data_IF_854333417880
#
_entry.id   IF_854333417880
#
_cell.length_a   1.000
_cell.length_b   1.000
_cell.length_c   1.000
_cell.angle_alpha   90.00
_cell.angle_beta   90.00
_cell.angle_gamma   90.00
#
_symmetry.space_group_name_H-M   'P 1'
#
loop_
_entity.id
_entity.type
_entity.pdbx_description
1 polymer ?
#
# COMPACT_ATOMS: atom_id res chain seq x y z
N UNK A 1 9.57 14.67 7.31
CA UNK A 1 10.73 14.59 5.74
C UNK A 1 10.15 14.86 5.06
N UNK A 2 10.43 15.77 4.43
CA UNK A 2 10.01 16.50 2.65
C UNK A 2 11.13 15.54 2.01
N UNK A 3 10.43 14.44 1.84
CA UNK A 3 11.58 13.78 0.18
C UNK A 3 11.16 14.19 -0.86
N UNK A 4 12.16 14.95 -1.52
CA UNK A 4 12.53 16.32 -2.75
C UNK A 4 11.66 15.10 -3.66
N UNK A 5 10.85 15.74 -4.53
CA UNK A 5 10.17 14.94 -5.68
C UNK A 5 10.99 15.31 -6.85
N UNK A 6 11.52 13.81 -8.04
CA UNK A 6 12.96 14.27 -8.37
C UNK A 6 11.76 15.04 -9.73
N UNK A 7 13.12 16.29 -10.57
CA UNK A 7 12.56 16.56 -11.60
C UNK A 7 11.96 15.86 -12.67
N UNK A 8 10.99 16.12 -14.03
CA UNK A 8 10.88 14.85 -15.01
C UNK A 8 12.64 14.74 -15.73
N UNK A 9 12.87 15.70 -15.66
CA UNK A 9 14.67 15.54 -16.43
C UNK A 9 15.49 14.28 -15.76
N UNK A 10 15.33 14.61 -14.67
CA UNK A 10 15.96 13.42 -13.40
C UNK A 10 15.62 12.14 -13.34
N UNK A 11 14.24 12.11 -13.35
CA UNK A 11 13.47 10.65 -13.73
C UNK A 11 13.66 9.79 -14.94
N UNK A 12 13.65 10.99 -16.30
CA UNK A 12 14.08 10.15 -17.07
C UNK A 12 15.79 9.84 -17.68
N UNK A 13 16.58 10.59 -16.92
CA UNK A 13 17.98 10.33 -16.44
C UNK A 13 18.16 8.85 -16.46
N UNK A 14 17.18 8.93 -14.73
CA UNK A 14 17.53 7.63 -13.76
C UNK A 14 16.72 6.49 -14.62
N UNK A 15 15.72 6.46 -15.81
CA UNK A 15 15.02 5.30 -16.13
C UNK A 15 16.03 4.95 -17.21
N UNK A 16 17.06 5.50 -17.88
CA UNK A 16 17.76 5.09 -18.89
C UNK A 16 19.00 4.62 -18.10
N UNK A 17 19.79 4.91 -16.94
CA UNK A 17 20.65 4.33 -16.13
C UNK A 17 20.47 3.59 -15.43
N UNK A 18 18.88 3.09 -15.07
CA UNK A 18 18.49 2.42 -14.11
C UNK A 18 19.33 0.81 -13.99
N UNK A 19 19.63 0.46 -15.16
CA UNK A 19 20.03 -1.26 -15.02
C UNK A 19 21.45 -1.19 -14.39
N UNK A 20 22.49 0.00 -15.43
CA UNK A 20 23.87 -0.06 -14.33
C UNK A 20 23.49 0.28 -13.52
N UNK A 21 22.67 1.78 -12.69
CA UNK A 21 22.57 1.46 -11.14
C UNK A 21 22.48 0.15 -10.35
N UNK A 22 21.42 -0.96 -11.04
CA UNK A 22 21.07 -1.47 -10.50
C UNK A 22 22.22 -2.42 -10.56
N UNK A 23 23.16 -2.86 -11.30
CA UNK A 23 24.08 -3.95 -11.59
C UNK A 23 25.20 -3.31 -10.52
N UNK A 24 26.16 -2.16 -10.42
CA UNK A 24 27.03 -1.25 -9.55
C UNK A 24 25.79 -1.44 -7.92
N UNK A 25 24.62 -1.39 -7.96
CA UNK A 25 24.42 -1.99 -6.35
C UNK A 25 24.60 -3.36 -6.17
N UNK A 26 23.94 -4.06 -6.92
CA UNK A 26 24.35 -5.39 -7.00
C UNK A 26 25.67 -6.13 -6.56
N UNK A 27 26.76 -5.48 -7.64
CA UNK A 27 28.17 -5.82 -7.14
C UNK A 27 28.90 -5.09 -5.64
N UNK A 28 28.20 -3.57 -5.29
CA UNK A 28 28.66 -3.56 -3.72
C UNK A 28 27.38 -4.35 -2.86
N UNK A 29 26.04 -4.85 -2.83
CA UNK A 29 25.52 -5.98 -2.17
C UNK A 29 26.23 -7.42 -2.72
N UNK A 30 27.27 -7.80 -3.10
CA UNK A 30 27.60 -9.06 -3.26
C UNK A 30 28.56 -9.47 -2.11
N UNK A 31 29.57 -8.25 -1.36
CA UNK A 31 30.32 -8.74 -0.50
C UNK A 31 29.54 -9.22 0.75
N UNK A 32 28.42 -8.73 0.96
CA UNK A 32 27.90 -8.48 2.27
C UNK A 32 26.78 -10.10 1.96
N UNK A 33 26.71 -9.94 0.84
CA UNK A 33 25.68 -11.30 0.45
C UNK A 33 26.95 -12.22 0.97
N UNK A 34 27.82 -12.75 0.49
CA UNK A 34 29.30 -13.26 0.61
C UNK A 34 29.23 -13.86 2.22
N UNK A 35 29.62 -12.76 2.93
CA UNK A 35 29.54 -12.61 4.42
C UNK A 35 28.06 -12.75 5.01
N UNK A 36 27.45 -12.84 4.68
CA UNK A 36 25.63 -12.89 4.97
C UNK A 36 26.08 -14.73 5.04
N UNK A 37 26.22 -15.44 3.65
CA UNK A 37 26.22 -16.95 3.44
C UNK A 37 27.43 -17.19 4.40
N UNK A 38 28.51 -16.87 4.65
CA UNK A 38 29.42 -17.57 5.41
C UNK A 38 28.66 -17.81 6.67
N UNK A 39 28.07 -16.29 7.33
CA UNK A 39 27.85 -16.25 8.47
C UNK A 39 25.92 -17.15 8.86
N UNK A 40 25.84 -17.46 7.85
CA UNK A 40 24.30 -18.30 8.45
C UNK A 40 24.69 -19.55 8.14
N UNK A 41 26.12 -20.16 8.00
CA UNK A 41 26.11 -21.62 8.33
C UNK A 41 26.17 -21.53 9.97
N UNK A 42 26.11 -20.47 11.09
CA UNK A 42 25.89 -20.34 11.53
C UNK A 42 24.27 -20.31 12.51
N UNK A 43 23.42 -21.12 13.30
CA UNK A 43 22.44 -21.20 13.39
C UNK A 43 22.30 -19.64 14.57
N UNK A 44 20.43 -19.47 13.56
CA UNK A 44 20.33 -17.95 14.04
C UNK A 44 20.58 -17.11 13.27
N UNK A 45 21.78 -17.19 12.72
CA UNK A 45 22.61 -15.95 12.22
C UNK A 45 22.36 -15.63 10.63
N UNK A 46 21.37 -15.78 9.76
CA UNK A 46 20.88 -15.89 8.92
C UNK A 46 20.12 -14.13 8.68
N UNK A 47 19.77 -13.33 9.31
CA UNK A 47 19.20 -11.95 9.12
C UNK A 47 20.11 -11.47 7.58
N UNK A 48 21.46 -10.50 7.74
CA UNK A 48 22.15 -10.25 6.87
C UNK A 48 21.74 -10.71 5.41
N UNK A 49 22.17 -12.50 5.23
CA UNK A 49 21.65 -12.96 3.79
C UNK A 49 20.64 -12.79 3.90
N UNK A 50 19.40 -12.92 4.17
CA UNK A 50 17.67 -12.55 4.16
C UNK A 50 17.71 -11.34 3.51
N UNK A 51 17.68 -10.48 3.96
CA UNK A 51 18.01 -8.51 4.17
C UNK A 51 18.39 -8.35 2.01
N UNK A 52 19.94 -9.16 2.74
CA UNK A 52 20.86 -8.80 1.26
C UNK A 52 20.28 -9.43 0.06
N UNK A 53 19.51 -10.56 0.07
CA UNK A 53 18.70 -11.40 -0.77
C UNK A 53 17.51 -10.76 -1.37
N UNK A 54 16.77 -10.13 -0.32
CA UNK A 54 15.39 -9.71 -0.56
C UNK A 54 15.85 -8.37 -1.40
N UNK A 55 16.86 -7.40 -0.82
CA UNK A 55 16.97 -6.17 -0.91
C UNK A 55 17.36 -6.43 -2.93
N UNK A 56 18.47 -7.32 -3.10
CA UNK A 56 18.74 -7.26 -4.71
C UNK A 56 17.35 -7.97 -5.25
N UNK A 57 16.47 -9.21 -4.87
CA UNK A 57 15.06 -9.37 -5.35
C UNK A 57 14.18 -8.02 -5.98
N UNK A 58 14.35 -6.92 -4.84
CA UNK A 58 13.62 -6.17 -5.33
C UNK A 58 14.50 -5.56 -6.29
N UNK A 59 15.15 -5.25 -6.44
CA UNK A 59 15.97 -4.17 -7.38
C UNK A 59 15.81 -4.75 -8.46
N UNK A 60 16.13 -5.99 -8.66
CA UNK A 60 15.32 -6.77 -10.03
C UNK A 60 14.09 -6.91 -10.65
N UNK A 61 13.76 -7.26 -9.71
CA UNK A 61 12.06 -6.65 -9.69
C UNK A 61 11.50 -5.24 -10.55
N UNK A 62 12.24 -4.45 -9.66
CA UNK A 62 11.81 -3.20 -10.03
C UNK A 62 12.82 -2.64 -12.09
N UNK A 63 13.82 -3.60 -12.06
CA UNK A 63 14.19 -3.32 -13.29
C UNK A 63 13.61 -3.91 -13.96
N UNK A 64 13.10 -5.43 -14.04
CA UNK A 64 11.97 -6.23 -14.99
C UNK A 64 10.41 -5.24 -15.16
N UNK A 65 10.07 -4.44 -14.43
CA UNK A 65 9.12 -3.41 -13.90
C UNK A 65 9.61 -2.13 -15.14
N UNK A 66 10.45 -1.70 -14.95
CA UNK A 66 10.93 -0.86 -15.81
C UNK A 66 11.08 -1.39 -17.70
N UNK A 67 11.98 -2.16 -17.91
CA UNK A 67 11.80 -3.08 -18.93
C UNK A 67 10.75 -3.26 -19.52
N UNK A 68 10.52 -4.33 -18.75
CA UNK A 68 9.01 -4.77 -19.17
C UNK A 68 8.03 -3.30 -19.89
N UNK A 69 7.74 -2.87 -19.03
CA UNK A 69 7.42 -1.45 -19.46
C UNK A 69 7.61 -0.96 -20.66
N UNK A 70 8.50 -0.83 -20.94
CA UNK A 70 9.44 -0.18 -22.54
C UNK A 70 9.25 -1.43 -23.57
N UNK A 71 9.49 -2.83 -23.42
CA UNK A 71 9.28 -3.96 -23.83
C UNK A 71 8.13 -4.01 -24.62
N UNK A 72 6.78 -3.57 -23.56
CA UNK A 72 4.97 -3.66 -24.07
C UNK A 72 4.88 -2.24 -24.70
N UNK A 73 5.62 -1.46 -24.86
CA UNK A 73 5.70 0.49 -25.47
C UNK A 73 5.99 -0.03 -27.15
N UNK A 74 7.25 -1.12 -27.14
CA UNK A 74 7.66 -1.67 -28.72
C UNK A 74 6.65 -2.21 -29.30
N UNK A 75 6.26 -3.59 -28.33
CA UNK A 75 5.42 -4.50 -29.61
C UNK A 75 3.86 -3.31 -29.44
N UNK A 76 3.59 -2.49 -28.90
CA UNK A 76 2.26 -1.66 -29.08
C UNK A 76 2.28 -0.42 -29.34
N UNK A 77 3.03 -0.42 -30.86
CA UNK A 77 3.40 1.09 -30.70
C UNK A 77 1.73 1.75 -31.41
N UNK A 78 2.36 3.09 -30.92
CA UNK A 78 1.49 4.36 -32.01
C UNK A 78 1.41 4.24 -33.17
N UNK A 79 0.38 4.39 -33.96
CA UNK A 79 -1.24 4.23 -33.57
C UNK A 79 -1.86 3.82 -33.96
N UNK A 80 -3.33 3.65 -33.22
CA UNK A 80 -4.10 2.53 -33.31
C UNK A 80 -4.17 1.26 -31.51
N UNK A 81 -3.54 2.17 -30.79
CA UNK A 81 -3.38 1.72 -29.51
C UNK A 81 -4.77 0.74 -29.32
N UNK A 82 -5.15 0.11 -28.90
CA UNK A 82 -5.88 -0.24 -28.07
C UNK A 82 -5.64 -0.25 -26.35
N UNK A 83 -6.59 0.75 -25.99
CA UNK A 83 -6.06 1.21 -24.07
C UNK A 83 -6.44 0.35 -23.49
N UNK A 84 -7.51 -0.73 -23.64
CA UNK A 84 -7.66 -1.48 -22.79
C UNK A 84 -7.04 -2.43 -22.71
N UNK A 85 -6.14 -3.24 -24.38
CA UNK A 85 -5.43 -3.73 -24.02
C UNK A 85 -3.87 -3.41 -23.27
N UNK A 86 -3.90 -2.16 -23.57
CA UNK A 86 -2.53 -1.79 -22.91
C UNK A 86 -2.59 -1.29 -21.45
N UNK A 87 -3.54 -1.13 -20.75
CA UNK A 87 -4.05 -1.21 -19.63
C UNK A 87 -4.07 -2.77 -18.69
N UNK A 88 -4.24 -3.78 -19.94
CA UNK A 88 -4.41 -5.11 -19.36
C UNK A 88 -2.87 -5.54 -19.00
N UNK A 89 -2.49 -5.33 -20.02
CA UNK A 89 -0.65 -5.94 -20.69
C UNK A 89 0.30 -5.44 -19.57
N UNK A 90 -0.25 -3.74 -18.59
CA UNK A 90 0.43 -3.49 -17.65
C UNK A 90 0.13 -3.91 -16.62
N UNK A 91 -1.19 -4.29 -16.15
CA UNK A 91 -1.71 -4.47 -15.16
C UNK A 91 -1.00 -6.46 -14.76
N UNK A 92 -1.09 -6.85 -15.96
CA UNK A 92 -0.07 -8.16 -15.82
C UNK A 92 0.92 -8.15 -15.40
N UNK A 93 1.69 -7.07 -16.14
CA UNK A 93 3.50 -6.64 -15.60
C UNK A 93 3.46 -6.15 -14.41
N UNK A 94 2.24 -5.68 -13.23
CA UNK A 94 2.40 -5.44 -12.31
C UNK A 94 1.95 -6.59 -11.32
N UNK A 95 1.12 -7.54 -11.82
CA UNK A 95 0.56 -8.45 -11.09
C UNK A 95 1.64 -9.48 -11.39
N UNK A 96 2.40 -10.05 -11.94
CA UNK A 96 4.19 -10.75 -12.09
C UNK A 96 5.05 -10.11 -11.83
N UNK A 97 5.09 -8.78 -11.26
CA UNK A 97 6.17 -7.82 -10.14
C UNK A 97 6.05 -8.64 -8.76
N UNK A 98 4.36 -7.80 -8.27
CA UNK A 98 3.98 -8.25 -7.06
C UNK A 98 4.15 -10.23 -6.67
N UNK A 99 3.83 -11.06 -7.79
CA UNK A 99 3.83 -12.14 -7.45
C UNK A 99 5.43 -12.94 -6.80
N UNK A 100 6.21 -11.81 -7.78
CA UNK A 100 7.40 -12.25 -7.88
C UNK A 100 8.13 -11.72 -6.38
N UNK A 101 7.58 -10.36 -5.65
CA UNK A 101 7.95 -9.33 -4.42
C UNK A 101 7.53 -10.29 -3.19
N UNK A 102 6.12 -10.93 -3.83
CA UNK A 102 5.53 -11.83 -2.67
C UNK A 102 6.45 -13.02 -2.27
N UNK A 103 7.05 -13.94 -3.62
CA UNK A 103 7.21 -15.28 -3.61
C UNK A 103 8.99 -14.81 -2.52
N UNK A 104 9.30 -13.81 -2.58
CA UNK A 104 10.47 -13.09 -2.67
C UNK A 104 10.56 -12.36 -0.65
N UNK A 105 9.81 -12.11 -0.52
CA UNK A 105 9.67 -11.79 1.15
C UNK A 105 8.79 -13.06 1.95
N UNK A 106 8.43 -13.85 1.07
CA UNK A 106 7.78 -14.60 2.29
C UNK A 106 9.84 -15.85 2.12
N UNK A 107 9.98 -16.45 1.59
CA UNK A 107 11.43 -16.93 1.02
C UNK A 107 12.24 -16.64 1.76
N UNK A 108 13.01 -15.06 1.34
CA UNK A 108 13.76 -14.56 2.08
C UNK A 108 13.52 -14.10 3.48
N UNK A 109 12.76 -13.15 3.69
CA UNK A 109 12.21 -12.40 5.00
C UNK A 109 11.38 -13.16 6.04
N UNK A 110 10.68 -14.12 5.54
CA UNK A 110 9.61 -15.07 6.17
C UNK A 110 8.12 -14.34 6.63
N UNK A 111 7.69 -13.42 5.46
CA UNK A 111 6.69 -12.50 5.45
C UNK A 111 5.58 -13.52 4.84
N UNK A 112 4.27 -13.39 6.03
CA UNK A 112 3.99 -14.44 5.34
C UNK A 112 1.93 -13.51 5.19
N UNK A 113 1.23 -13.89 4.69
CA UNK A 113 -0.08 -13.22 4.51
C UNK A 113 -0.77 -14.21 4.87
N UNK A 114 -1.85 -13.96 6.17
CA UNK A 114 -3.15 -14.82 6.51
C UNK A 114 -4.27 -13.60 6.18
N UNK A 115 -5.37 -14.46 5.38
CA UNK A 115 -6.57 -13.63 5.15
C UNK A 115 -8.04 -14.33 5.56
N UNK A 116 -8.35 -13.64 6.57
CA UNK A 116 -9.79 -14.03 6.93
C UNK A 116 -10.57 -13.20 6.45
N UNK A 117 -11.06 -14.35 5.16
CA UNK A 117 -11.85 -13.66 4.26
C UNK A 117 -13.43 -13.24 4.54
N UNK A 118 -13.91 -11.85 4.52
CA UNK A 118 -14.94 -11.73 4.80
C UNK A 118 -15.83 -11.91 2.91
N UNK A 119 -16.76 -11.41 3.10
CA UNK A 119 -17.52 -11.02 1.66
C UNK A 119 -16.87 -10.44 0.66
N UNK A 120 -16.79 -11.23 -0.48
CA UNK A 120 -16.25 -11.04 -1.59
C UNK A 120 -17.35 -10.19 -2.25
N UNK A 121 -16.65 -8.48 -2.69
CA UNK A 121 -17.76 -7.61 -3.59
C UNK A 121 -18.21 -7.80 -4.78
N UNK A 122 -19.31 -7.33 -5.07
CA UNK A 122 -20.08 -7.92 -6.64
C UNK A 122 -18.85 -7.69 -7.77
N UNK A 123 -18.48 -9.04 -8.32
CA UNK A 123 -18.01 -8.56 -10.04
C UNK A 123 -18.93 -8.03 -10.64
N UNK A 124 -17.60 -7.66 -11.38
CA UNK A 124 -17.82 -6.09 -12.65
C UNK A 124 -18.50 -4.73 -12.10
N UNK A 125 -18.29 -4.63 -11.18
CA UNK A 125 -18.35 -3.42 -10.05
C UNK A 125 -17.05 -2.52 -9.87
N UNK A 126 -17.37 -1.12 -9.93
CA UNK A 126 -15.87 -0.30 -9.39
C UNK A 126 -16.24 -0.41 -8.06
N UNK A 127 -15.18 -0.13 -7.39
CA UNK A 127 -14.67 -0.59 -5.98
C UNK A 127 -13.78 1.13 -5.34
N UNK A 128 -14.37 1.75 -4.06
CA UNK A 128 -13.88 2.41 -3.27
C UNK A 128 -13.05 1.55 -2.26
N UNK A 129 -11.41 1.34 -2.12
CA UNK A 129 -11.35 0.16 -0.83
C UNK A 129 -10.38 1.41 0.05
N UNK A 130 -11.20 1.03 1.23
CA UNK A 130 -10.26 2.26 2.06
C UNK A 130 -9.46 1.07 3.13
N UNK A 131 -8.50 1.31 2.92
CA UNK A 131 -7.32 0.53 3.91
C UNK A 131 -6.42 1.71 5.09
N UNK A 132 -6.26 0.44 5.96
CA UNK A 132 -5.58 1.01 6.92
C UNK A 132 -4.29 0.45 6.52
N UNK A 133 -3.04 1.57 6.91
CA UNK A 133 -1.86 2.13 6.87
C UNK A 133 -0.98 2.05 8.30
N UNK A 134 -0.13 0.83 8.31
CA UNK A 134 0.50 0.94 9.32
C UNK A 134 1.46 0.12 9.60
N UNK A 135 2.22 -0.68 8.47
CA UNK A 135 3.54 -1.30 8.18
C UNK A 135 4.40 -0.94 6.86
N UNK A 136 5.60 -1.41 6.65
CA UNK A 136 6.26 -1.65 5.48
C UNK A 136 6.04 -2.69 4.95
N UNK A 137 5.40 -2.31 3.53
CA UNK A 137 4.92 -3.24 2.89
C UNK A 137 3.70 -3.31 2.96
N UNK A 138 2.56 -2.94 3.47
CA UNK A 138 1.40 -2.98 3.59
C UNK A 138 0.43 -2.62 2.15
N UNK A 139 0.82 -1.66 1.18
CA UNK A 139 0.68 -0.96 0.12
C UNK A 139 1.00 -2.08 -0.74
N UNK A 140 2.12 -3.10 -1.12
CA UNK A 140 2.18 -3.88 -1.86
C UNK A 140 0.86 -4.96 -1.59
N UNK A 141 1.21 -5.42 -0.67
CA UNK A 141 0.30 -6.35 -0.06
C UNK A 141 -1.01 -5.95 -0.24
N UNK A 142 -1.72 -4.92 0.05
CA UNK A 142 -3.34 -4.57 -0.54
C UNK A 142 -3.68 -4.35 -1.84
N UNK A 143 -2.32 -3.75 -2.58
CA UNK A 143 -2.31 -3.88 -4.28
C UNK A 143 -1.91 -5.52 -4.88
N UNK A 144 -1.64 -6.09 -4.36
CA UNK A 144 -1.83 -7.87 -4.45
C UNK A 144 -3.19 -8.11 -3.73
N UNK A 145 -3.79 -7.96 -3.14
CA UNK A 145 -5.03 -8.54 -2.80
C UNK A 145 -6.18 -8.12 -3.90
N UNK A 146 -6.21 -6.61 -4.35
CA UNK A 146 -7.01 -6.19 -5.43
C UNK A 146 -6.72 -6.87 -6.45
N UNK A 147 -5.27 -7.26 -6.89
CA UNK A 147 -5.49 -7.74 -8.31
C UNK A 147 -5.77 -9.34 -8.35
N UNK A 148 -5.80 -9.93 -6.92
CA UNK A 148 -5.84 -11.53 -7.36
C UNK A 148 -6.80 -11.74 -6.57
N UNK A 149 -7.41 -11.14 -5.74
CA UNK A 149 -8.41 -11.74 -4.96
C UNK A 149 -9.56 -11.00 -5.47
N UNK A 150 -9.65 -9.38 -5.50
CA UNK A 150 -11.15 -8.66 -5.75
C UNK A 150 -10.85 -8.61 -7.70
N UNK A 151 -10.01 -9.27 -7.90
CA UNK A 151 -9.93 -9.01 -9.26
C UNK A 151 -9.87 -7.81 -9.88
N UNK A 152 -9.62 -6.50 -9.69
CA UNK A 152 -9.74 -5.34 -9.62
C UNK A 152 -8.07 -4.80 -10.55
N UNK A 153 -8.48 -3.97 -11.73
CA UNK A 153 -6.99 -2.75 -11.59
C UNK A 153 -7.14 -1.70 -10.83
N UNK A 154 -5.82 -1.97 -9.99
CA UNK A 154 -6.00 -0.74 -8.69
C UNK A 154 -5.47 0.47 -9.86
N UNK A 155 -6.43 1.54 -9.07
CA UNK A 155 -5.89 3.09 -9.17
C UNK A 155 -5.49 3.03 -7.46
N UNK A 156 -3.98 3.47 -7.45
CA UNK A 156 -3.32 3.91 -6.06
C UNK A 156 -3.31 5.94 -5.96
N UNK A 157 -3.67 5.93 -5.03
CA UNK A 157 -2.88 7.89 -4.89
C UNK A 157 -1.66 7.40 -3.77
N UNK A 158 -0.66 7.64 -4.25
CA UNK A 158 0.62 7.32 -3.73
C UNK A 158 1.54 8.76 -3.11
N UNK A 159 2.67 8.67 -2.74
CA UNK A 159 3.29 10.08 -2.43
C UNK A 159 4.22 9.74 -3.83
N UNK A 160 4.56 11.32 -4.20
CA UNK A 160 5.59 11.32 -5.10
C UNK A 160 6.75 11.57 -4.77
N UNK A 161 7.51 11.20 -3.82
CA UNK A 161 8.26 10.90 -3.60
C UNK A 161 8.78 8.95 -4.16
N UNK A 162 7.70 8.28 -4.55
CA UNK A 162 7.84 6.96 -5.11
C UNK A 162 8.03 6.96 -6.42
N UNK A 163 8.19 8.43 -7.27
CA UNK A 163 9.04 8.37 -8.28
C UNK A 163 10.31 8.16 -8.19
N UNK A 164 11.39 8.10 -7.55
CA UNK A 164 12.46 8.04 -7.40
C UNK A 164 12.42 6.67 -7.57
N UNK A 165 11.65 5.33 -7.52
CA UNK A 165 12.11 3.87 -8.01
C UNK A 165 11.17 3.79 -9.66
N UNK A 166 12.14 3.78 -10.89
CA UNK A 166 11.61 3.75 -11.99
C UNK A 166 10.52 2.92 -12.07
N UNK A 167 11.11 1.39 -11.87
CA UNK A 167 10.01 0.63 -12.32
C UNK A 167 8.48 0.98 -11.60
N UNK A 168 8.28 1.67 -10.51
CA UNK A 168 6.89 1.63 -9.98
C UNK A 168 6.62 3.41 -10.59
N UNK A 169 7.60 4.72 -10.91
CA UNK A 169 7.27 5.33 -11.83
C UNK A 169 6.31 5.64 -13.10
N UNK A 170 7.09 4.51 -13.92
CA UNK A 170 6.71 4.62 -15.56
C UNK A 170 5.37 3.33 -15.28
N UNK A 171 5.70 2.38 -14.04
CA UNK A 171 4.43 1.41 -14.24
C UNK A 171 3.20 1.86 -13.92
N UNK A 172 2.95 2.44 -12.73
CA UNK A 172 1.82 3.14 -12.19
C UNK A 172 1.81 4.46 -12.92
N UNK A 173 2.64 5.46 -13.38
CA UNK A 173 1.59 6.31 -14.15
C UNK A 173 1.01 6.05 -15.70
N UNK A 174 1.46 4.68 -16.12
CA UNK A 174 1.05 4.21 -17.13
C UNK A 174 -0.82 3.06 -16.79
N UNK A 175 -0.55 3.15 -15.19
CA UNK A 175 -1.95 2.45 -14.55
C UNK A 175 -3.18 3.86 -14.24
N UNK A 176 -2.51 4.69 -14.82
CA UNK A 176 -3.59 6.27 -14.34
C UNK A 176 -3.59 6.31 -12.42
N UNK A 177 -2.58 5.85 -12.44
CA UNK A 177 -2.58 6.22 -10.59
C UNK A 177 -1.55 7.62 -10.07
N UNK A 178 -2.22 8.26 -9.01
CA UNK A 178 -1.68 9.36 -8.99
C UNK A 178 -0.63 9.70 -7.80
N UNK A 179 0.63 10.64 -8.25
CA UNK A 179 1.30 10.39 -7.16
C UNK A 179 1.31 11.80 -6.84
N UNK A 180 1.08 12.36 -5.42
CA UNK A 180 0.67 13.28 -4.43
C UNK A 180 2.12 13.82 -4.45
N UNK A 181 1.79 15.28 -4.83
CA UNK A 181 2.70 16.43 -4.05
C UNK A 181 3.20 16.25 -2.67
N UNK A 182 4.30 16.86 -2.57
CA UNK A 182 4.65 17.02 -1.11
C UNK A 182 4.23 18.34 -0.75
N UNK A 183 3.97 19.47 -1.82
CA UNK A 183 3.97 20.93 -1.35
C UNK A 183 2.52 20.73 -0.31
N UNK A 184 3.11 22.01 0.90
CA UNK A 184 1.92 22.90 1.57
C UNK A 184 1.47 23.55 0.35
N UNK A 185 -0.18 23.47 0.56
CA UNK A 185 -1.46 24.03 -0.17
C UNK A 185 -1.92 24.04 -1.25
N UNK A 186 -1.25 22.19 -1.66
CA UNK A 186 -2.43 21.39 -2.39
C UNK A 186 -3.58 20.54 -1.70
N UNK A 187 -3.99 21.52 -1.16
CA UNK A 187 -5.56 20.84 -0.24
C UNK A 187 -6.86 20.17 -1.24
N UNK A 188 -6.86 21.38 -2.25
CA UNK A 188 -7.56 21.48 -3.14
C UNK A 188 -7.85 20.52 -4.34
N UNK A 189 -6.36 20.91 -4.88
CA UNK A 189 -5.88 20.04 -6.06
C UNK A 189 -5.60 18.74 -5.91
N UNK A 190 -5.97 17.90 -4.28
CA UNK A 190 -5.79 16.88 -4.10
C UNK A 190 -7.07 16.19 -4.07
N UNK A 191 -7.92 16.93 -3.82
CA UNK A 191 -9.72 16.51 -3.95
C UNK A 191 -9.95 16.64 -4.85
N UNK A 192 -9.54 17.63 -5.67
CA UNK A 192 -9.59 17.63 -7.07
C UNK A 192 -9.50 16.48 -8.21
N UNK A 193 -8.37 15.80 -7.96
CA UNK A 193 -7.53 14.28 -8.28
C UNK A 193 -8.53 13.42 -7.92
N UNK A 194 -8.39 13.02 -6.69
CA UNK A 194 -9.09 12.72 -6.02
C UNK A 194 -11.01 11.98 -6.50
N UNK A 195 -11.09 13.20 -6.64
CA UNK A 195 -12.70 13.04 -7.51
C UNK A 195 -12.57 12.55 -8.75
N UNK A 196 -11.59 13.23 -9.52
CA UNK A 196 -11.51 12.76 -11.06
C UNK A 196 -11.01 11.34 -10.84
N UNK A 197 -10.40 10.75 -10.28
CA UNK A 197 -10.36 9.21 -9.98
C UNK A 197 -11.30 8.31 -10.14
N UNK A 198 -11.99 8.32 -9.11
CA UNK A 198 -13.29 8.22 -9.01
C UNK A 198 -14.27 8.35 -10.00
N UNK A 199 -14.61 9.15 -10.60
CA UNK A 199 -15.50 9.59 -11.39
C UNK A 199 -14.99 8.92 -13.11
N UNK A 200 -13.47 8.33 -12.78
CA UNK A 200 -13.01 7.68 -14.25
C UNK A 200 -13.01 6.21 -13.77
N UNK A 201 -13.46 5.40 -12.80
CA UNK A 201 -13.14 4.53 -12.34
C UNK A 201 -14.53 3.62 -13.62
N UNK A 202 -13.63 2.57 -14.12
CA UNK A 202 -14.47 1.34 -14.79
C UNK A 202 -14.80 0.50 -14.12
N UNK A 203 -15.58 -0.51 -14.67
CA UNK A 203 -16.39 -2.01 -13.83
C UNK A 203 -15.38 -2.59 -13.16
N UNK A 204 -13.76 -2.69 -14.17
CA UNK A 204 -12.75 -3.47 -12.90
C UNK A 204 -11.81 -3.00 -12.53
N UNK A 205 -11.90 -1.78 -12.24
CA UNK A 205 -11.37 -1.02 -11.47
C UNK A 205 -11.42 -0.56 -9.97
N UNK A 206 -10.83 -0.56 -9.24
CA UNK A 206 -10.73 -0.27 -7.75
C UNK A 206 -9.87 0.97 -7.30
N UNK A 207 -10.12 2.12 -6.41
CA UNK A 207 -9.77 3.29 -5.82
C UNK A 207 -8.77 2.90 -4.67
N UNK A 208 -7.75 2.47 -4.10
CA UNK A 208 -7.70 2.57 -2.92
C UNK A 208 -7.03 3.73 -2.54
N UNK A 209 -7.35 3.81 -1.60
CA UNK A 209 -7.62 5.17 -0.57
C UNK A 209 -6.98 5.11 1.12
N UNK A 210 -6.03 5.62 1.98
CA UNK A 210 -5.43 5.23 3.12
C UNK A 210 -6.50 6.67 3.75
N UNK A 211 -7.39 6.72 4.23
CA UNK A 211 -8.00 7.72 4.91
C UNK A 211 -7.14 8.29 6.06
N UNK A 212 -6.42 7.37 6.33
CA UNK A 212 -5.10 8.03 7.60
C UNK A 212 -4.44 9.22 7.29
N UNK A 213 -3.91 8.97 6.02
CA UNK A 213 -2.80 9.77 5.26
C UNK A 213 -1.46 9.41 5.37
N UNK A 214 -1.36 8.07 6.26
CA UNK A 214 0.36 7.91 6.41
C UNK A 214 0.13 6.67 7.58
N UNK A 215 1.02 6.19 7.27
CA UNK A 215 1.49 4.94 8.65
C UNK A 215 1.31 5.45 9.51
N UNK A 216 0.49 4.46 10.30
CA UNK A 216 0.63 4.50 12.26
C UNK A 216 1.57 4.76 12.49
N UNK A 217 1.87 5.43 13.80
CA UNK A 217 2.61 5.58 14.67
C UNK A 217 2.24 6.42 15.77
N UNK A 218 2.63 5.53 17.29
CA UNK A 218 2.26 6.49 18.68
C UNK A 218 2.89 7.84 18.17
N UNK A 219 3.86 8.33 17.69
CA UNK A 219 4.02 9.79 17.63
C UNK A 219 3.12 10.32 16.56
N UNK A 220 2.38 9.87 15.64
CA UNK A 220 1.72 10.10 15.08
C UNK A 220 0.18 10.58 15.25
N UNK A 221 0.09 9.37 16.19
CA UNK A 221 -1.40 9.31 16.60
C UNK A 221 -1.53 10.81 17.49
N UNK A 222 -0.94 10.75 18.86
CA UNK A 222 -0.80 11.66 19.59
C UNK A 222 -0.37 13.21 19.15
N UNK A 223 0.30 13.36 17.71
CA UNK A 223 0.34 14.40 16.91
C UNK A 223 -1.34 14.21 16.34
N UNK A 224 -1.79 13.55 15.53
CA UNK A 224 -3.36 14.34 15.60
C UNK A 224 -4.15 14.61 16.33
N UNK A 225 -4.31 13.65 17.35
CA UNK A 225 -5.35 13.77 18.60
C UNK A 225 -5.02 15.48 19.03
N UNK A 226 -4.10 15.54 19.05
CA UNK A 226 -3.48 17.10 19.85
C UNK A 226 -4.03 18.38 18.27
N UNK A 227 -3.83 17.57 16.86
CA UNK A 227 -4.01 18.66 15.93
C UNK A 227 -5.84 18.76 16.43
N UNK A 228 -6.87 17.48 16.52
CA UNK A 228 -8.40 17.92 16.57
C UNK A 228 -8.59 18.48 17.96
N UNK A 229 -7.67 18.29 19.19
CA UNK A 229 -8.36 19.37 20.27
C UNK A 229 -7.79 20.64 19.72
N UNK A 230 -6.76 21.11 18.77
CA UNK A 230 -6.74 22.75 18.60
C UNK A 230 -7.69 22.97 17.96
N UNK A 231 -8.37 22.24 16.79
CA UNK A 231 -9.36 22.66 15.56
C UNK A 231 -10.59 22.65 16.15
N UNK A 232 -10.92 22.31 17.87
CA UNK A 232 -11.90 22.16 18.59
C UNK A 232 -12.84 21.13 18.51
N UNK A 233 -12.46 20.32 17.37
CA UNK A 233 -12.63 18.65 17.15
C UNK A 233 -12.65 17.39 18.45
N UNK A 234 -13.58 17.97 19.37
CA UNK A 234 -13.51 17.45 20.77
C UNK A 234 -13.75 15.98 21.02
N UNK A 235 -15.63 15.85 19.95
CA UNK A 235 -15.75 14.38 20.12
C UNK A 235 -14.82 13.55 19.65
N UNK A 236 -14.33 13.65 18.40
CA UNK A 236 -13.36 12.91 17.55
C UNK A 236 -12.14 13.21 18.06
N UNK A 237 -11.80 13.82 18.71
CA UNK A 237 -10.25 14.32 19.76
C UNK A 237 -10.48 13.05 20.70
N UNK A 238 -12.08 12.79 21.43
CA UNK A 238 -11.76 11.61 22.40
C UNK A 238 -12.25 10.20 21.67
N UNK A 239 -12.75 9.87 20.75
CA UNK A 239 -13.08 8.74 19.76
C UNK A 239 -11.55 8.54 19.81
N UNK A 240 -10.17 9.45 18.65
CA UNK A 240 -9.23 8.94 18.70
C UNK A 240 -8.45 8.87 19.54
N UNK A 241 -8.85 8.86 20.76
CA UNK A 241 -8.00 8.79 22.25
C UNK A 241 -8.50 7.09 22.85
N UNK A 242 -9.49 7.03 22.48
CA UNK A 242 -9.78 5.71 22.65
C UNK A 242 -9.35 4.69 22.01
N UNK A 243 -9.29 4.82 20.42
CA UNK A 243 -8.33 4.29 19.10
C UNK A 243 -6.79 4.06 19.14
N UNK A 244 -6.90 3.34 19.55
CA UNK A 244 -5.16 2.81 19.73
C UNK A 244 -4.24 2.27 18.79
N UNK A 245 -5.03 1.81 17.74
CA UNK A 245 -4.49 0.98 16.65
C UNK A 245 -4.59 1.70 15.18
N UNK A 246 -5.26 2.98 15.24
CA UNK A 246 -5.27 3.68 14.23
C UNK A 246 -4.91 5.15 13.99
N UNK A 247 -5.31 5.32 12.75
CA UNK A 247 -4.89 7.23 12.80
C UNK A 247 -6.22 7.72 12.08
N UNK A 248 -6.50 8.90 13.27
CA UNK A 248 -7.86 9.41 13.13
C UNK A 248 -8.29 9.61 11.22
N UNK A 249 -8.98 9.37 10.63
CA UNK A 249 -9.02 9.49 9.34
C UNK A 249 -9.38 11.32 8.99
N UNK A 250 -9.01 11.14 7.68
CA UNK A 250 -8.85 12.39 6.85
C UNK A 250 -9.62 12.43 5.86
N UNK A 251 -11.07 12.76 6.57
CA UNK A 251 -12.54 12.40 5.50
C UNK A 251 -12.22 13.32 4.17
N UNK A 252 -11.79 14.10 4.23
CA UNK A 252 -11.34 15.17 2.43
C UNK A 252 -11.75 13.89 1.27
N UNK A 253 -10.69 13.39 1.22
CA UNK A 253 -10.16 12.53 -0.05
C UNK A 253 -11.47 11.36 -0.16
N UNK A 254 -11.74 10.78 1.19
CA UNK A 254 -12.89 9.35 1.00
C UNK A 254 -14.16 10.49 0.72
N UNK A 255 -14.81 11.46 1.36
CA UNK A 255 -15.90 12.27 1.33
C UNK A 255 -15.91 12.78 -0.52
N UNK A 256 -14.92 13.00 -1.22
CA UNK A 256 -14.46 13.59 -2.67
C UNK A 256 -14.83 12.15 -2.94
N UNK A 257 -14.61 11.40 -3.40
CA UNK A 257 -14.20 10.16 -4.14
C UNK A 257 -16.11 9.82 -3.77
N UNK A 258 -16.67 9.32 -3.02
CA UNK A 258 -17.75 8.86 -2.61
C UNK A 258 -19.08 9.76 -3.28
N UNK A 259 -18.79 10.98 -2.82
CA UNK A 259 -19.98 12.31 -3.48
C UNK A 259 -19.82 12.06 -4.60
N UNK A 260 -18.64 11.64 -5.72
CA UNK A 260 -18.06 12.04 -6.80
C UNK A 260 -18.90 10.31 -7.75
N UNK A 261 -19.36 9.45 -7.04
CA UNK A 261 -19.48 7.86 -7.26
C UNK A 261 -20.32 7.53 -6.28
N UNK A 262 -21.57 7.82 -5.91
CA UNK A 262 -22.36 7.61 -5.09
C UNK A 262 -22.68 5.92 -5.44
N UNK A 263 -22.34 5.38 -6.68
CA UNK A 263 -22.89 3.76 -7.14
C UNK A 263 -21.94 2.73 -6.81
N UNK A 264 -20.63 3.45 -6.31
CA UNK A 264 -19.82 2.32 -5.76
C UNK A 264 -19.94 2.29 -4.72
N UNK A 265 -19.47 0.50 -4.38
CA UNK A 265 -19.85 -0.27 -3.06
C UNK A 265 -17.99 0.19 -2.68
N UNK A 266 -17.97 -0.12 -1.09
CA UNK A 266 -16.89 0.15 -0.46
C UNK A 266 -16.19 -1.04 0.36
N UNK A 267 -15.05 -1.07 0.21
CA UNK A 267 -14.26 -2.47 1.05
C UNK A 267 -13.43 -1.41 1.84
N UNK A 268 -13.79 -1.92 3.30
CA UNK A 268 -13.17 -1.45 4.04
C UNK A 268 -11.98 -2.86 4.62
N UNK A 269 -10.80 -2.25 4.58
CA UNK A 269 -9.82 -3.32 4.51
C UNK A 269 -8.47 -3.10 6.25
N UNK A 270 -8.99 -3.93 6.85
CA UNK A 270 -8.28 -4.03 8.21
C UNK A 270 -6.90 -4.80 7.79
N UNK A 271 -5.79 -4.11 8.51
CA UNK A 271 -4.82 -5.52 8.57
C UNK A 271 -3.92 -5.26 10.35
N UNK A 272 -3.21 -6.38 10.52
CA UNK A 272 -2.91 -6.44 11.72
C UNK A 272 -1.15 -7.00 11.25
N UNK A 273 -0.23 -7.03 12.63
CA UNK A 273 0.97 -7.46 12.28
C UNK A 273 2.21 -7.06 12.11
N UNK A 274 2.25 -5.87 11.45
CA UNK A 274 3.18 -5.39 10.74
C UNK A 274 3.02 -3.71 12.07
N UNK A 275 2.49 -3.55 12.76
CA UNK A 275 2.44 -2.15 13.50
C UNK A 275 3.63 -2.03 14.49
N UNK A 276 4.23 -3.22 14.94
CA UNK A 276 5.62 -2.27 15.10
C UNK A 276 6.70 -2.41 14.53
N UNK A 277 6.53 -2.47 13.54
CA UNK A 277 7.55 -2.53 12.16
C UNK A 277 7.90 -0.70 11.83
N UNK A 278 8.39 -0.16 12.74
CA UNK A 278 8.20 1.09 12.86
C UNK A 278 9.77 1.88 12.01
N UNK A 279 10.74 1.19 12.84
CA UNK A 279 11.74 2.18 12.31
C UNK A 279 12.95 0.90 11.76
N UNK A 280 14.48 1.33 11.03
CA UNK A 280 14.93 0.27 10.56
C UNK A 280 15.41 -1.11 11.46
N UNK A 281 15.13 -0.45 12.17
CA UNK A 281 16.19 -1.80 13.68
C UNK A 281 15.28 -2.30 14.03
N UNK A 282 14.34 -1.87 14.73
CA UNK A 282 12.81 -3.05 14.28
C UNK A 282 12.58 -4.13 13.31
N UNK A 283 12.55 -3.55 12.56
CA UNK A 283 12.89 -4.65 11.10
C UNK A 283 13.70 -5.24 11.02
N UNK A 284 15.02 -4.85 11.05
CA UNK A 284 16.07 -5.99 10.83
C UNK A 284 15.90 -6.75 12.44
N UNK A 285 15.49 -6.50 13.49
CA UNK A 285 15.79 -7.69 14.70
C UNK A 285 14.46 -8.57 14.60
N UNK A 286 13.06 -7.97 13.60
CA UNK A 286 11.87 -9.21 13.26
C UNK A 286 12.19 -9.58 12.20
N UNK A 287 13.40 -10.00 11.61
CA UNK A 287 13.60 -10.77 10.25
C UNK A 287 14.69 -12.47 11.33
N UNK A 288 13.72 -13.25 10.61
CA UNK A 288 12.48 -13.66 9.80
C UNK A 288 10.93 -13.05 10.51
N UNK A 289 10.22 -12.42 9.84
CA UNK A 289 8.47 -12.31 10.58
C UNK A 289 8.08 -13.27 9.90
N UNK A 290 8.45 -14.50 10.56
CA UNK A 290 7.83 -15.65 10.42
C UNK A 290 7.23 -15.91 11.24
N UNK A 291 7.04 -15.33 13.05
CA UNK A 291 6.08 -15.63 13.81
C UNK A 291 5.34 -14.55 14.04
N UNK A 292 4.72 -13.84 12.79
CA UNK A 292 3.89 -12.65 12.94
C UNK A 292 3.30 -12.47 11.55
N UNK A 293 2.57 -13.15 11.12
CA UNK A 293 1.81 -13.07 9.80
C UNK A 293 1.50 -12.12 9.78
N UNK A 294 0.95 -11.14 8.77
CA UNK A 294 -0.05 -10.25 8.31
C UNK A 294 -1.00 -10.66 8.18
N UNK A 295 -1.85 -11.02 9.15
CA UNK A 295 -3.98 -10.90 9.17
C UNK A 295 -4.05 -9.74 8.55
N UNK A 296 -5.22 -10.10 7.01
CA UNK A 296 -6.31 -8.82 6.81
C UNK A 296 -7.57 -9.70 6.64
N UNK A 297 -8.49 -8.64 6.98
CA UNK A 297 -9.80 -8.64 6.95
C UNK A 297 -10.31 -7.28 6.08
N UNK A 298 -11.44 -7.73 5.88
CA UNK A 298 -12.38 -6.90 4.91
C UNK A 298 -14.16 -6.71 5.24
N UNK A 299 -14.26 -6.13 5.14
CA UNK A 299 -16.47 -5.56 5.35
C UNK A 299 -16.44 -5.14 3.66
N UNK A 300 -17.61 -5.05 3.50
CA UNK A 300 -18.18 -4.63 2.21
C UNK A 300 -19.36 -3.85 2.35
N UNK A 301 -19.24 -2.78 2.32
CA UNK A 301 -20.69 -2.29 2.77
C UNK A 301 -21.16 -1.38 0.93
N UNK A 302 -22.18 -1.71 1.05
CA UNK A 302 -22.97 -1.62 -0.42
C UNK A 302 -23.53 -0.14 -0.60
N UNK A 303 -23.08 0.09 -1.80
CA UNK A 303 -23.68 1.48 -2.05
C UNK A 303 -24.89 2.77 -1.82
N UNK A 304 -26.11 1.80 -1.73
CA UNK A 304 -27.03 2.13 -0.76
C UNK A 304 -26.99 2.32 0.51
N UNK A 305 -26.13 1.64 1.47
CA UNK A 305 -25.84 1.89 2.88
C UNK A 305 -24.98 3.19 3.30
N UNK A 306 -24.42 3.03 2.35
CA UNK A 306 -23.32 4.64 2.48
C UNK A 306 -23.93 6.02 2.75
N UNK A 307 -23.94 7.03 3.41
CA UNK A 307 -24.57 8.34 3.42
C UNK A 307 -24.08 8.86 2.46
N UNK A 308 -25.02 9.71 1.61
CA UNK A 308 -25.01 10.71 0.44
C UNK A 308 -24.35 11.82 0.88
N UNK A 309 -24.62 12.33 1.77
CA UNK A 309 -24.04 14.14 1.80
C UNK A 309 -22.69 13.66 3.06
N UNK A 310 -22.08 14.93 2.63
CA UNK A 310 -20.53 15.06 3.12
C UNK A 310 -20.79 14.71 4.53
N UNK A 311 -21.63 15.10 5.42
CA UNK A 311 -21.69 15.23 7.44
C UNK A 311 -21.73 13.74 7.20
N UNK A 312 -23.03 13.01 6.78
CA UNK A 312 -23.07 11.50 7.05
C UNK A 312 -21.87 10.71 6.46
N UNK A 313 -20.95 10.87 5.27
CA UNK A 313 -19.76 10.39 4.79
C UNK A 313 -18.58 10.50 6.13
N UNK A 314 -18.37 11.73 6.72
CA UNK A 314 -17.62 11.87 7.50
C UNK A 314 -17.94 10.86 8.83
N UNK A 315 -18.96 11.18 9.35
CA UNK A 315 -19.38 10.18 10.67
C UNK A 315 -19.08 8.88 10.31
N UNK A 316 -19.75 8.26 9.26
CA UNK A 316 -19.72 7.04 8.58
C UNK A 316 -18.16 6.32 8.09
N UNK A 317 -17.11 7.58 7.50
CA UNK A 317 -15.98 6.78 8.03
C UNK A 317 -15.47 6.55 9.35
N UNK A 318 -15.37 7.88 10.26
CA UNK A 318 -15.12 7.42 11.75
C UNK A 318 -15.74 6.32 12.23
N UNK A 319 -17.51 6.01 12.28
CA UNK A 319 -17.29 4.66 12.80
C UNK A 319 -16.93 3.48 12.48
N UNK A 320 -16.83 3.64 10.63
CA UNK A 320 -15.82 2.19 10.46
C UNK A 320 -14.78 2.30 10.78
N UNK A 321 -13.57 3.31 11.00
CA UNK A 321 -12.58 3.26 11.29
C UNK A 321 -12.29 2.86 13.09
N UNK A 322 -13.06 3.45 13.69
CA UNK A 322 -13.32 2.52 15.11
C UNK A 322 -13.64 0.66 15.24
N UNK A 323 -14.25 0.47 14.02
CA UNK A 323 -14.67 -1.13 13.74
C UNK A 323 -13.25 -1.91 13.24
N UNK A 324 -12.67 -1.02 12.54
CA UNK A 324 -10.69 -1.22 12.21
C UNK A 324 -9.89 -1.58 13.49
N UNK A 325 -9.98 -0.38 14.39
CA UNK A 325 -9.18 -0.33 15.73
C UNK A 325 -9.71 -1.68 16.62
N UNK A 326 -10.83 -1.80 16.42
CA UNK A 326 -11.46 -2.63 17.25
C UNK A 326 -11.05 -3.97 16.89
N UNK A 327 -11.04 -4.67 15.54
CA UNK A 327 -11.19 -5.34 14.63
C UNK A 327 -8.93 -5.84 15.23
N UNK A 328 -8.40 -4.89 14.95
CA UNK A 328 -6.75 -4.73 15.22
C UNK A 328 -6.50 -5.30 16.83
N UNK A 329 -7.23 -4.28 17.83
CA UNK A 329 -6.94 -4.89 18.70
C UNK A 329 -7.06 -6.28 19.25
N UNK A 330 -7.96 -7.03 18.38
CA UNK A 330 -8.62 -8.31 19.06
C UNK A 330 -7.49 -9.22 18.11
N UNK A 331 -6.78 -8.73 16.87
CA UNK A 331 -6.39 -9.57 16.24
C UNK A 331 -4.42 -10.07 17.07
N UNK A 332 -4.25 -8.48 17.14
CA UNK A 332 -3.37 -8.39 18.77
C UNK A 332 -2.99 -9.40 19.85
N UNK A 333 -4.11 -9.67 20.49
CA UNK A 333 -4.45 -9.94 21.84
C UNK A 333 -4.11 -11.36 21.40
N UNK A 334 -5.10 -11.72 20.31
CA UNK A 334 -5.26 -13.25 19.84
C UNK A 334 -3.64 -14.04 19.84
N UNK A 335 -2.41 -13.04 19.23
CA UNK A 335 -1.17 -13.44 19.31
C UNK A 335 -0.58 -13.38 20.13
N UNK A 336 -0.86 -12.70 21.24
CA UNK A 336 -0.25 -12.90 22.88
C UNK A 336 -0.77 -14.12 23.45
N UNK A 337 -1.81 -14.60 23.41
CA UNK A 337 -2.43 -16.15 23.82
C UNK A 337 -2.22 -17.14 22.79
N UNK A 338 -0.72 -17.86 23.37
CA UNK A 338 -0.43 -18.87 22.10
C UNK A 338 -1.62 -20.27 22.44
N UNK A 339 -2.16 -20.55 21.56
CA UNK A 339 -2.92 -21.79 21.92
C UNK A 339 -2.31 -22.72 22.52
N UNK A 340 -3.08 -23.15 23.33
CA UNK A 340 -3.03 -24.76 24.32
C UNK A 340 -2.39 -25.54 23.37
N UNK A 341 -1.19 -26.34 23.66
CA UNK A 341 -1.06 -27.38 23.35
C UNK A 341 -1.85 -28.25 23.03
N UNK A 342 -1.80 -29.29 21.19
CA UNK A 342 -2.94 -29.84 21.31
C UNK A 342 -2.93 -31.63 22.04
N UNK A 343 -3.84 -31.97 22.10
CA UNK A 343 -3.52 -32.97 23.35
C UNK A 343 -3.17 -34.10 22.57
#
# INVERSE_FOLDING_TARGET
MNLWVPPLWARRVLHVLWLPVVVVLTAVLLPFYVIGAVIAIFPGRRRLLRVVSFAMAYLWTDVGMLYGCWALWFVQPLPGRDVTQWRERHTGLLRLALRVLAKASRSMVGFRVVVDAGPLPPPHRPLVILGRHAGPGDSFTLVNLILTTFRRRPKVVLKAAMQWDPGIDVLLNRLDCYFLPSATGAGDDRIEHVTRLARSLERDEALLIFPEGGNWTPKRHARAVRYLLRTGQYERAKEAQDEEHVLPPRPGGVAAALSARPDVDVVVLAHAGLDLLVTPLEIWEAIPVDHRPMSIHWWVAEAGTIPSDVKGILEWVDDVWGEVDAWVEAELQQEVTPAPPAP
#
